data_IF_939304848715
#
_entry.id   IF_939304848715
#
_cell.length_a   1.000
_cell.length_b   1.000
_cell.length_c   1.000
_cell.angle_alpha   90.00
_cell.angle_beta   90.00
_cell.angle_gamma   90.00
#
_symmetry.space_group_name_H-M   'P 1'
#
loop_
_entity.id
_entity.type
_entity.pdbx_description
1 polymer ?
#
# COMPACT_ATOMS: atom_id res chain seq x y z
N UNK A 1 -30.32 29.06 15.40
CA UNK A 1 -29.30 28.48 16.39
C UNK A 1 -28.92 27.44 15.15
N UNK A 2 -27.37 27.38 15.16
CA UNK A 2 -26.76 26.13 14.23
C UNK A 2 -26.35 24.97 15.28
N UNK A 3 -27.08 23.77 15.14
CA UNK A 3 -26.75 22.88 16.20
C UNK A 3 -25.42 22.12 15.73
N UNK A 4 -24.92 22.19 17.27
CA UNK A 4 -23.07 21.41 16.89
C UNK A 4 -23.21 19.98 17.36
N UNK A 5 -22.55 19.04 16.63
CA UNK A 5 -22.59 17.49 16.98
C UNK A 5 -20.99 17.42 17.60
N UNK A 6 -21.10 16.39 18.43
CA UNK A 6 -19.59 15.98 19.04
C UNK A 6 -19.52 14.46 17.55
N UNK A 7 -18.10 14.84 17.46
CA UNK A 7 -17.21 13.64 16.45
C UNK A 7 -17.69 12.38 17.13
N UNK A 8 -18.01 11.76 17.61
CA UNK A 8 -18.64 10.78 18.11
C UNK A 8 -20.13 10.69 17.62
N UNK A 9 -20.80 11.48 18.15
CA UNK A 9 -22.10 11.48 16.91
C UNK A 9 -21.89 11.60 15.78
N UNK A 10 -21.12 12.17 14.89
CA UNK A 10 -21.02 12.84 13.48
C UNK A 10 -20.43 11.16 12.94
N UNK A 11 -19.56 10.38 13.76
CA UNK A 11 -18.83 8.80 13.59
C UNK A 11 -20.39 7.98 13.47
N UNK A 12 -21.24 8.06 14.53
CA UNK A 12 -22.59 6.80 14.38
C UNK A 12 -23.22 7.64 12.91
N UNK A 13 -23.86 8.78 13.08
CA UNK A 13 -24.48 9.24 11.64
C UNK A 13 -23.49 8.70 10.37
N UNK A 14 -22.35 8.97 9.88
CA UNK A 14 -21.86 8.80 9.06
C UNK A 14 -21.05 7.28 9.04
N UNK A 15 -21.71 6.63 9.95
CA UNK A 15 -20.68 5.31 10.09
C UNK A 15 -19.34 4.81 9.42
N UNK A 16 -18.49 5.56 10.30
CA UNK A 16 -17.14 5.99 9.93
C UNK A 16 -16.80 6.27 11.02
N UNK A 17 -15.12 5.49 11.73
CA UNK A 17 -14.37 5.85 12.71
C UNK A 17 -14.49 6.83 13.31
N UNK A 18 -14.40 6.94 14.83
CA UNK A 18 -14.21 8.47 15.08
C UNK A 18 -12.60 9.57 15.02
N UNK A 19 -11.74 8.83 14.72
CA UNK A 19 -10.69 8.76 14.17
C UNK A 19 -10.92 9.42 12.60
N UNK A 20 -11.29 8.77 11.95
CA UNK A 20 -11.39 9.10 10.63
C UNK A 20 -12.20 10.71 10.81
N UNK A 21 -13.06 10.84 11.56
CA UNK A 21 -14.07 12.12 11.10
C UNK A 21 -13.35 13.53 12.16
N UNK A 22 -12.05 13.15 13.02
CA UNK A 22 -11.32 13.70 13.49
C UNK A 22 -9.92 14.28 12.15
N UNK A 23 -10.01 13.32 11.65
CA UNK A 23 -8.59 13.28 10.41
C UNK A 23 -9.68 14.69 9.55
N UNK A 24 -11.35 14.40 8.90
CA UNK A 24 -11.62 14.65 8.09
C UNK A 24 -11.47 16.26 8.72
N UNK A 25 -12.13 16.95 10.07
CA UNK A 25 -12.10 17.96 10.31
C UNK A 25 -10.36 18.47 10.34
N UNK A 26 -9.62 17.98 10.81
CA UNK A 26 -8.41 18.42 11.11
C UNK A 26 -7.85 19.12 9.11
N UNK A 27 -8.35 17.93 8.21
CA UNK A 27 -7.79 17.89 6.95
C UNK A 27 -9.18 19.58 6.43
N UNK A 28 -9.74 20.20 6.90
CA UNK A 28 -10.68 21.25 6.30
C UNK A 28 -11.53 20.80 5.25
N UNK A 29 -12.05 19.01 5.46
CA UNK A 29 -12.81 18.69 4.56
C UNK A 29 -14.35 18.92 4.81
N UNK A 30 -14.72 19.39 5.78
CA UNK A 30 -16.23 19.86 6.30
C UNK A 30 -16.21 21.11 6.99
N UNK A 31 -16.84 21.55 6.24
CA UNK A 31 -17.05 22.96 6.38
C UNK A 31 -17.66 23.56 7.76
N UNK A 32 -17.40 24.45 8.36
CA UNK A 32 -18.04 25.27 9.49
C UNK A 32 -17.45 24.22 10.59
N UNK A 33 -16.57 23.19 10.98
CA UNK A 33 -15.94 22.97 11.93
C UNK A 33 -15.12 23.76 12.86
N UNK A 34 -15.67 23.72 13.63
CA UNK A 34 -14.75 24.46 15.29
C UNK A 34 -14.19 23.76 16.10
N UNK A 35 -13.07 24.05 16.29
CA UNK A 35 -12.21 23.03 17.43
C UNK A 35 -12.42 24.16 19.03
N UNK A 36 -13.21 23.71 19.73
CA UNK A 36 -13.58 23.90 20.91
C UNK A 36 -12.22 22.70 22.11
N UNK A 37 -11.03 23.65 22.50
CA UNK A 37 -10.55 23.00 23.34
C UNK A 37 -10.01 21.51 22.75
N UNK A 38 -10.33 20.66 23.23
CA UNK A 38 -9.74 18.89 22.93
C UNK A 38 -10.52 18.58 21.85
N UNK A 39 -12.17 19.15 21.84
CA UNK A 39 -12.92 18.23 21.09
C UNK A 39 -13.24 19.15 19.68
N UNK A 40 -13.74 18.34 18.36
CA UNK A 40 -14.15 19.19 17.15
C UNK A 40 -15.68 19.14 17.18
N UNK A 41 -16.04 20.53 17.07
CA UNK A 41 -18.04 20.91 16.67
C UNK A 41 -18.07 20.93 15.28
N UNK A 42 -18.66 19.90 14.60
CA UNK A 42 -19.59 19.58 13.88
C UNK A 42 -20.81 19.88 13.76
N UNK A 43 -20.81 21.14 12.42
CA UNK A 43 -22.52 21.49 12.07
C UNK A 43 -23.28 20.24 12.17
N UNK A 44 -24.23 20.35 12.46
CA UNK A 44 -25.82 19.04 12.46
C UNK A 44 -26.00 18.95 10.65
N UNK A 45 -25.94 19.55 10.26
CA UNK A 45 -26.14 19.99 8.89
C UNK A 45 -25.23 19.37 7.76
N UNK A 46 -23.78 19.30 8.37
CA UNK A 46 -22.57 18.96 7.80
C UNK A 46 -22.95 17.50 7.24
N UNK A 47 -22.87 17.49 5.72
CA UNK A 47 -23.08 16.04 4.63
C UNK A 47 -21.29 15.51 5.06
N UNK A 48 -21.48 14.28 4.75
CA UNK A 48 -20.13 13.54 4.94
C UNK A 48 -19.27 13.86 3.43
N UNK A 49 -18.07 13.90 3.48
CA UNK A 49 -17.40 14.16 2.50
C UNK A 49 -17.20 13.01 1.91
N UNK A 50 -17.26 13.28 0.06
CA UNK A 50 -17.15 12.09 -0.65
C UNK A 50 -15.54 11.33 -0.34
N UNK A 51 -15.40 10.11 -0.28
CA UNK A 51 -14.13 9.31 -0.02
C UNK A 51 -13.60 9.51 -1.52
N UNK A 52 -12.10 10.60 -1.58
CA UNK A 52 -11.50 10.45 -2.68
C UNK A 52 -10.88 8.92 -2.87
N UNK A 53 -10.71 8.02 -2.13
CA UNK A 53 -10.40 6.58 -2.13
C UNK A 53 -10.70 6.19 -3.46
N UNK A 54 -9.58 5.88 -4.81
CA UNK A 54 -10.07 5.44 -5.99
C UNK A 54 -10.50 4.48 -5.76
N UNK A 55 -11.79 4.42 -5.99
CA UNK A 55 -12.54 2.86 -6.66
C UNK A 55 -12.48 2.74 -8.26
N UNK A 56 -12.22 3.85 -8.82
CA UNK A 56 -12.24 3.36 -9.96
C UNK A 56 -11.17 2.74 -10.35
N UNK A 57 -11.33 1.49 -11.07
CA UNK A 57 -10.30 0.68 -11.56
C UNK A 57 -9.09 0.62 -12.19
N UNK A 58 -8.59 2.06 -12.07
CA UNK A 58 -7.50 2.61 -12.88
C UNK A 58 -5.91 1.53 -12.43
N UNK A 59 -6.01 0.88 -11.03
CA UNK A 59 -5.39 -0.46 -10.74
C UNK A 59 -6.26 -1.17 -10.97
N UNK A 60 -7.32 -1.55 -11.78
CA UNK A 60 -7.70 -2.80 -12.62
C UNK A 60 -6.52 -2.76 -13.63
N UNK A 61 -5.66 -3.66 -13.81
CA UNK A 61 -4.65 -4.14 -15.19
C UNK A 61 -5.69 -4.72 -16.02
N UNK A 62 -6.17 -3.88 -16.80
CA UNK A 62 -6.52 -4.62 -18.18
C UNK A 62 -6.16 -6.04 -18.58
N UNK A 63 -7.19 -6.95 -18.57
CA UNK A 63 -6.79 -8.29 -18.36
C UNK A 63 -5.40 -8.56 -18.81
N UNK A 64 -4.48 -9.17 -18.12
CA UNK A 64 -2.77 -9.42 -18.59
C UNK A 64 -3.00 -10.66 -19.76
N UNK A 65 -2.43 -10.21 -20.63
CA UNK A 65 -2.35 -11.45 -21.89
C UNK A 65 -1.48 -12.02 -20.84
N UNK A 66 -1.56 -13.39 -20.50
CA UNK A 66 -1.35 -14.84 -19.96
C UNK A 66 -0.21 -14.60 -19.10
N UNK A 67 -0.71 -13.78 -17.61
CA UNK A 67 0.11 -13.83 -16.45
C UNK A 67 0.57 -14.68 -16.04
N UNK A 68 1.30 -15.57 -15.98
CA UNK A 68 1.50 -16.35 -14.84
C UNK A 68 1.27 -16.29 -13.26
N UNK A 69 0.57 -16.92 -12.76
CA UNK A 69 0.51 -16.82 -11.19
C UNK A 69 1.90 -16.69 -10.91
N UNK A 70 2.14 -15.80 -9.38
CA UNK A 70 3.42 -16.00 -8.58
C UNK A 70 3.41 -17.33 -7.88
N UNK A 71 4.81 -17.59 -8.15
CA UNK A 71 4.83 -19.16 -7.33
C UNK A 71 5.26 -19.09 -5.68
N UNK A 72 3.66 -18.48 -5.14
CA UNK A 72 3.95 -18.54 -3.85
C UNK A 72 3.51 -19.97 -3.45
N UNK A 73 3.81 -20.38 -2.01
CA UNK A 73 4.02 -21.82 -1.89
C UNK A 73 4.21 -23.15 -2.59
N UNK A 74 4.65 -23.02 -4.10
CA UNK A 74 5.35 -24.17 -4.66
C UNK A 74 7.16 -23.50 -4.15
N UNK A 75 7.72 -24.78 -3.60
CA UNK A 75 8.86 -25.15 -3.22
C UNK A 75 9.75 -25.77 -4.59
N UNK A 76 9.19 -26.77 -5.29
CA UNK A 76 9.72 -27.26 -6.46
C UNK A 76 9.48 -26.39 -7.78
N UNK A 77 11.34 -25.98 -8.25
CA UNK A 77 11.93 -25.34 -9.08
C UNK A 77 11.42 -26.03 -10.47
N UNK A 78 11.09 -27.38 -11.05
CA UNK A 78 10.92 -27.40 -12.24
C UNK A 78 9.78 -26.87 -12.89
N UNK A 79 8.25 -27.41 -11.66
CA UNK A 79 7.22 -26.68 -11.95
C UNK A 79 6.98 -25.40 -11.60
N UNK A 80 7.86 -24.19 -10.74
CA UNK A 80 7.78 -22.93 -10.64
C UNK A 80 8.71 -22.51 -11.91
N UNK A 81 9.51 -22.81 -12.74
CA UNK A 81 9.92 -22.62 -13.92
C UNK A 81 9.07 -22.21 -15.06
N UNK A 82 8.12 -23.79 -15.06
CA UNK A 82 7.23 -24.20 -16.27
C UNK A 82 5.99 -23.67 -16.17
N UNK A 83 5.54 -23.42 -15.24
CA UNK A 83 4.07 -22.95 -14.85
C UNK A 83 3.58 -21.75 -14.22
N UNK A 84 4.58 -20.96 -13.28
CA UNK A 84 4.36 -19.82 -12.94
C UNK A 84 5.15 -19.06 -13.35
N UNK A 85 4.89 -17.26 -12.93
CA UNK A 85 5.83 -16.08 -12.96
C UNK A 85 7.17 -16.75 -12.66
N UNK A 86 8.32 -16.84 -13.62
CA UNK A 86 9.63 -17.40 -13.02
C UNK A 86 10.31 -15.89 -13.44
N UNK A 87 11.31 -15.62 -12.94
CA UNK A 87 12.20 -14.56 -13.05
C UNK A 87 13.67 -14.75 -13.30
N UNK A 88 14.38 -15.08 -13.99
CA UNK A 88 15.29 -15.81 -14.17
C UNK A 88 16.45 -14.57 -14.19
N UNK A 89 17.69 -14.44 -13.26
CA UNK A 89 18.44 -13.33 -13.13
C UNK A 89 19.68 -14.05 -13.48
N UNK A 90 19.94 -15.12 -13.84
CA UNK A 90 21.41 -15.89 -13.97
C UNK A 90 22.40 -14.30 -15.22
N UNK A 91 21.69 -14.05 -16.08
CA UNK A 91 22.04 -12.73 -16.94
C UNK A 91 22.14 -11.58 -16.46
N UNK A 92 21.67 -11.17 -15.47
CA UNK A 92 21.99 -10.19 -14.43
C UNK A 92 23.84 -10.49 -13.42
N UNK A 93 23.61 -11.82 -12.92
CA UNK A 93 24.82 -12.27 -12.44
C UNK A 93 25.64 -12.13 -13.12
N UNK A 94 25.95 -12.73 -14.71
CA UNK A 94 26.99 -12.59 -15.56
C UNK A 94 27.34 -11.42 -15.67
N UNK A 95 26.50 -10.57 -16.03
CA UNK A 95 27.16 -9.23 -16.43
C UNK A 95 27.81 -8.46 -15.47
N UNK A 96 27.44 -9.05 -14.05
CA UNK A 96 27.93 -8.27 -12.73
C UNK A 96 29.35 -8.98 -12.59
N UNK A 97 29.67 -10.18 -12.72
CA UNK A 97 30.86 -10.74 -12.55
C UNK A 97 31.64 -10.36 -13.52
N UNK A 98 31.00 -10.33 -15.18
CA UNK A 98 31.84 -9.81 -16.22
C UNK A 98 32.57 -8.23 -15.55
N UNK A 99 31.55 -7.47 -15.32
CA UNK A 99 32.33 -6.21 -14.99
C UNK A 99 33.45 -5.95 -13.98
N UNK A 100 33.74 -7.18 -12.80
CA UNK A 100 34.82 -7.28 -11.96
C UNK A 100 35.10 -5.69 -11.36
N UNK A 101 33.77 -5.11 -10.45
CA UNK A 101 33.81 -4.50 -9.96
C UNK A 101 34.79 -4.49 -8.21
N UNK A 102 35.81 -3.48 -7.77
CA UNK A 102 35.96 -3.40 -6.19
C UNK A 102 35.27 -3.46 -5.34
N UNK A 103 33.75 -3.06 -5.71
CA UNK A 103 32.77 -3.17 -4.26
C UNK A 103 31.47 -3.25 -5.04
N UNK A 104 30.66 -3.88 -4.75
CA UNK A 104 29.16 -3.96 -5.42
C UNK A 104 28.42 -3.69 -3.62
N UNK A 105 27.61 -2.28 -3.75
CA UNK A 105 26.77 -2.32 -2.82
C UNK A 105 25.03 -2.44 -3.40
N UNK A 106 24.36 -3.90 -2.71
CA UNK A 106 22.85 -4.01 -2.87
C UNK A 106 21.84 -3.20 -1.53
N UNK A 107 21.37 -2.34 -2.18
CA UNK A 107 20.49 -1.85 -1.01
C UNK A 107 19.63 -2.94 -0.88
N UNK A 108 18.91 -2.98 0.19
CA UNK A 108 17.65 -4.04 0.99
C UNK A 108 16.44 -3.58 0.79
N UNK A 109 15.71 -3.66 0.29
CA UNK A 109 14.22 -3.22 0.02
C UNK A 109 13.32 -3.91 1.41
N UNK A 110 13.26 -3.14 2.46
CA UNK A 110 12.31 -3.38 3.30
C UNK A 110 10.63 -3.86 3.11
N UNK A 111 10.78 -5.45 3.38
CA UNK A 111 9.59 -6.22 2.91
C UNK A 111 9.66 -6.92 1.39
N UNK A 112 10.90 -7.15 0.54
CA UNK A 112 11.26 -7.90 -0.62
C UNK A 112 11.79 -8.98 0.20
N UNK A 113 11.26 -10.18 -0.25
CA UNK A 113 11.50 -11.56 0.49
C UNK A 113 13.03 -11.70 0.94
N UNK A 114 13.05 -12.11 2.09
CA UNK A 114 14.30 -12.46 2.91
C UNK A 114 15.10 -13.21 2.43
N UNK A 115 14.66 -14.58 1.31
CA UNK A 115 15.60 -15.42 0.78
C UNK A 115 16.30 -15.30 0.01
N UNK A 116 15.87 -14.15 -1.21
CA UNK A 116 16.90 -14.05 -2.48
C UNK A 116 17.91 -13.15 -1.76
N UNK A 117 18.30 -12.65 -0.87
CA UNK A 117 19.88 -12.23 -0.34
C UNK A 117 20.87 -13.62 0.50
N UNK A 118 20.39 -14.42 0.72
CA UNK A 118 21.02 -15.43 1.26
C UNK A 118 21.54 -16.02 0.91
N UNK A 119 21.53 -17.08 -0.61
CA UNK A 119 21.93 -17.31 -1.23
C UNK A 119 22.95 -16.87 -2.63
N UNK A 120 22.49 -15.63 -2.28
CA UNK A 120 23.89 -14.90 -3.00
C UNK A 120 25.16 -14.30 -2.59
N UNK A 121 24.61 -14.56 -0.93
CA UNK A 121 26.07 -14.42 -0.02
C UNK A 121 26.87 -15.93 0.24
N UNK A 122 26.19 -16.64 0.55
CA UNK A 122 26.60 -18.44 0.63
C UNK A 122 27.29 -18.87 -0.44
N UNK A 123 27.59 -18.21 -1.69
CA UNK A 123 28.54 -18.57 -3.16
C UNK A 123 29.99 -17.47 -3.19
N UNK A 124 29.94 -16.23 -2.28
CA UNK A 124 31.14 -15.82 -1.91
C UNK A 124 32.20 -16.87 -0.86
#
# INVERSE_FOLDING_TARGET
>A
MIKMISVKEAARQWNITERRVAELCRSGRIEGTVRQGRSWQIPADASKPADKRIRSGSYRKNQRSSCLPLPIGVSDFRLAQAEYYYVDKTMLIKDFIDERPMVTLFTRPRRFGKTLNRYAADFF
#
